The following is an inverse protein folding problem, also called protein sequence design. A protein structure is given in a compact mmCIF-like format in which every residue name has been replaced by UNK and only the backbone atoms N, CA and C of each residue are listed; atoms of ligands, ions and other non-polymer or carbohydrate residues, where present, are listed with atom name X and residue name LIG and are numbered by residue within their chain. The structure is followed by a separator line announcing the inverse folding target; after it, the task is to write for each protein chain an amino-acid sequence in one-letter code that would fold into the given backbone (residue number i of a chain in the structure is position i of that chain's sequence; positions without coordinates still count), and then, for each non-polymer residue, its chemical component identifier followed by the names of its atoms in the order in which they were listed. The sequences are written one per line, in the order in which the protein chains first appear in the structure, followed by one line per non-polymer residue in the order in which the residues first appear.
data_IF_535128637222
#
_entry.id   IF_535128637222
#
_cell.length_a   1.000
_cell.length_b   1.000
_cell.length_c   1.000
_cell.angle_alpha   90.00
_cell.angle_beta   90.00
_cell.angle_gamma   90.00
#
_symmetry.space_group_name_H-M   'P 1'
#
loop_
_entity.id
_entity.type
_entity.pdbx_description
1 polymer ?
#
# COMPACT_ATOMS: atom_id res chain seq x y z
N UNK A 1 -51.59 -10.73 15.79
CA UNK A 1 -51.43 -10.26 17.16
C UNK A 1 -52.81 -10.16 17.30
N UNK A 2 -52.72 -10.17 19.42
CA UNK A 2 -53.99 -10.38 20.04
C UNK A 2 -53.63 -9.49 21.10
N UNK A 3 -54.69 -8.54 21.45
CA UNK A 3 -54.69 -8.23 23.07
C UNK A 3 -55.83 -9.21 23.63
N UNK A 4 -54.95 -9.03 24.88
CA UNK A 4 -55.45 -9.80 25.61
C UNK A 4 -55.80 -9.25 27.20
N UNK A 5 -57.03 -9.55 28.05
CA UNK A 5 -57.30 -9.29 29.13
C UNK A 5 -56.84 -9.89 30.14
N UNK A 6 -56.90 -9.46 31.36
CA UNK A 6 -55.84 -9.96 32.27
C UNK A 6 -55.92 -11.81 33.08
N UNK A 7 -56.91 -12.17 32.40
CA UNK A 7 -57.10 -13.45 32.66
C UNK A 7 -56.39 -14.26 31.16
N UNK A 8 -55.18 -13.50 30.53
CA UNK A 8 -54.75 -13.78 28.88
C UNK A 8 -55.71 -14.52 27.80
N UNK A 9 -56.90 -14.02 27.68
CA UNK A 9 -58.07 -14.38 26.88
C UNK A 9 -57.93 -13.31 25.67
N UNK A 10 -58.23 -13.22 24.58
CA UNK A 10 -58.66 -12.31 23.54
C UNK A 10 -59.80 -11.50 23.72
N UNK A 11 -59.45 -9.99 24.32
CA UNK A 11 -59.64 -9.27 23.98
C UNK A 11 -60.75 -8.68 22.77
N UNK A 12 -61.92 -9.05 22.97
CA UNK A 12 -62.95 -9.04 21.54
C UNK A 12 -63.22 -7.36 21.64
N UNK A 13 -62.97 -6.51 22.56
CA UNK A 13 -63.68 -5.06 22.86
C UNK A 13 -62.73 -4.29 22.48
N UNK A 14 -61.10 -4.63 23.06
CA UNK A 14 -60.54 -4.12 22.51
C UNK A 14 -60.81 -3.50 21.14
N UNK A 15 -60.11 -2.13 20.31
CA UNK A 15 -60.34 -1.17 19.32
C UNK A 15 -58.87 -0.07 19.32
N UNK A 16 -58.18 -0.31 19.93
CA UNK A 16 -57.09 0.55 20.14
C UNK A 16 -56.04 0.50 19.10
N UNK A 17 -55.46 1.93 18.74
CA UNK A 17 -54.52 1.81 17.38
C UNK A 17 -52.88 1.20 18.14
N UNK A 18 -52.55 0.66 17.57
CA UNK A 18 -51.22 -0.04 17.79
C UNK A 18 -49.70 0.89 16.42
N UNK A 19 -48.91 1.08 17.44
CA UNK A 19 -47.53 1.40 16.44
C UNK A 19 -46.65 0.20 17.06
N UNK A 20 -45.76 0.51 15.71
CA UNK A 20 -44.31 -0.90 15.79
C UNK A 20 -43.24 -0.23 15.86
N UNK A 21 -42.13 -0.78 16.59
CA UNK A 21 -41.47 -0.47 16.56
C UNK A 21 -40.44 -1.82 16.40
N UNK A 22 -38.79 -1.46 16.22
CA UNK A 22 -37.98 -2.65 15.91
C UNK A 22 -36.58 -2.64 16.35
N UNK A 23 -36.26 -3.35 17.00
CA UNK A 23 -34.42 -3.65 17.16
C UNK A 23 -33.68 -3.57 15.73
N UNK A 24 -33.92 -4.28 14.64
CA UNK A 24 -33.81 -3.50 13.85
C UNK A 24 -33.72 -1.86 13.33
N UNK A 25 -32.51 -1.76 12.96
CA UNK A 25 -32.29 -0.15 12.69
C UNK A 25 -30.80 -0.14 10.69
N UNK A 26 -31.47 -1.44 10.45
CA UNK A 26 -31.09 -0.73 8.94
C UNK A 26 -31.86 -0.15 8.53
N UNK A 27 -31.36 0.21 7.14
CA UNK A 27 -31.75 0.85 5.83
C UNK A 27 -32.56 -0.27 5.49
N UNK A 28 -33.53 0.22 4.79
CA UNK A 28 -34.96 -0.92 4.18
C UNK A 28 -35.69 -1.65 5.21
N UNK A 29 -35.66 -1.53 6.56
CA UNK A 29 -36.73 -2.18 7.37
C UNK A 29 -37.71 -1.60 6.99
N UNK A 30 -38.91 -2.06 7.29
CA UNK A 30 -40.37 -1.22 7.14
C UNK A 30 -41.52 -2.37 8.11
N UNK A 31 -42.29 -1.36 8.78
CA UNK A 31 -42.85 -1.85 9.99
C UNK A 31 -44.54 -1.13 9.44
N UNK A 32 -44.97 -2.16 9.96
CA UNK A 32 -46.49 -1.78 9.73
C UNK A 32 -46.83 -0.49 10.04
N UNK A 33 -48.01 0.40 9.51
CA UNK A 33 -48.24 1.82 9.92
C UNK A 33 -48.95 1.43 10.17
N UNK A 34 -49.79 2.66 11.81
CA UNK A 34 -50.18 2.41 13.14
C UNK A 34 -51.65 2.15 12.70
N UNK A 35 -52.21 1.08 13.28
CA UNK A 35 -53.12 0.58 13.07
C UNK A 35 -54.31 -0.06 13.50
N UNK A 36 -55.33 0.25 13.92
CA UNK A 36 -56.58 -0.36 14.98
C UNK A 36 -56.34 -1.80 15.14
N UNK A 37 -56.39 -2.18 16.22
CA UNK A 37 -57.02 -3.57 15.99
C UNK A 37 -58.46 -4.44 15.62
N UNK A 38 -59.29 -4.90 14.46
CA UNK A 38 -60.17 -5.43 14.55
C UNK A 38 -60.45 -6.25 15.85
N UNK A 39 -61.75 -6.42 16.52
CA UNK A 39 -62.05 -7.43 17.58
C UNK A 39 -60.91 -7.66 18.42
N UNK A 40 -60.20 -6.85 18.84
CA UNK A 40 -58.77 -7.47 19.73
C UNK A 40 -57.69 -8.01 18.69
N UNK A 41 -57.77 -8.45 17.62
CA UNK A 41 -56.66 -8.89 16.51
C UNK A 41 -56.68 -8.12 15.33
N UNK A 42 -55.55 -8.84 14.87
CA UNK A 42 -54.71 -7.79 13.61
C UNK A 42 -53.70 -8.95 13.19
N UNK A 43 -53.40 -8.78 11.82
CA UNK A 43 -52.70 -9.63 11.25
C UNK A 43 -51.26 -8.13 9.78
N UNK A 44 -50.17 -8.48 10.09
CA UNK A 44 -49.07 -7.24 9.94
C UNK A 44 -47.94 -7.82 9.33
N UNK A 45 -47.90 -7.51 8.44
CA UNK A 45 -46.36 -7.61 7.76
C UNK A 45 -45.28 -6.51 7.99
N UNK A 46 -44.16 -7.11 8.53
CA UNK A 46 -43.25 -6.38 8.98
C UNK A 46 -41.92 -7.06 7.90
N UNK A 47 -40.96 -6.05 7.34
CA UNK A 47 -39.82 -6.46 7.05
C UNK A 47 -38.48 -5.87 7.61
N UNK A 48 -37.92 -6.92 8.24
CA UNK A 48 -36.28 -7.03 8.74
C UNK A 48 -35.41 -7.26 8.33
N UNK A 49 -34.04 -6.25 8.23
CA UNK A 49 -32.59 -7.00 7.41
C UNK A 49 -31.98 -7.21 8.25
N UNK A 50 -31.10 -6.95 9.26
CA UNK A 50 -30.31 -7.13 10.06
C UNK A 50 -30.31 -8.54 10.62
N UNK A 51 -29.54 -9.64 9.97
CA UNK A 51 -29.64 -11.13 10.32
C UNK A 51 -28.67 -10.93 11.80
N UNK A 52 -30.15 -11.86 12.84
CA UNK A 52 -29.58 -11.72 14.09
C UNK A 52 -30.74 -11.95 14.42
N UNK A 53 -30.96 -11.66 16.08
CA UNK A 53 -31.62 -11.43 16.91
C UNK A 53 -32.50 -10.33 17.09
N UNK A 54 -33.86 -10.48 15.99
CA UNK A 54 -34.43 -8.93 15.87
C UNK A 54 -35.37 -8.79 16.98
N UNK A 55 -35.72 -7.44 17.43
CA UNK A 55 -37.32 -7.92 18.36
C UNK A 55 -37.74 -6.49 17.48
N UNK A 56 -39.35 -6.58 18.17
CA UNK A 56 -40.45 -6.07 17.36
C UNK A 56 -41.56 -5.37 18.65
N UNK A 57 -41.73 -4.85 18.68
CA UNK A 57 -42.56 -4.29 20.07
C UNK A 57 -43.65 -3.56 19.58
N UNK A 58 -44.92 -3.90 19.74
CA UNK A 58 -46.10 -3.44 19.20
C UNK A 58 -46.55 -2.75 20.43
N UNK A 59 -47.12 -1.42 20.70
CA UNK A 59 -47.71 -0.33 21.88
C UNK A 59 -48.75 0.25 21.18
N UNK A 60 -50.06 0.15 22.12
CA UNK A 60 -51.20 1.28 22.53
C UNK A 60 -50.70 2.30 22.05
N UNK A 61 -51.31 2.96 21.14
CA UNK A 61 -50.64 4.72 20.71
C UNK A 61 -51.30 5.82 21.69
N UNK A 62 -52.16 5.23 22.86
CA UNK A 62 -52.90 6.46 23.78
C UNK A 62 -52.35 5.60 25.18
N UNK A 63 -52.92 4.09 25.08
CA UNK A 63 -52.65 3.72 26.63
C UNK A 63 -50.66 2.89 26.38
N UNK A 64 -49.62 3.41 26.10
CA UNK A 64 -48.42 3.41 26.23
C UNK A 64 -47.89 2.24 26.98
N UNK A 65 -48.62 1.67 28.68
CA UNK A 65 -48.30 0.64 29.00
C UNK A 65 -48.75 -0.70 28.55
N UNK A 66 -49.72 -1.06 27.72
CA UNK A 66 -49.99 -1.71 26.81
C UNK A 66 -49.02 -2.63 25.68
N UNK A 67 -48.78 -3.50 25.86
CA UNK A 67 -47.39 -3.57 24.69
C UNK A 67 -47.63 -4.97 24.58
N UNK A 68 -47.03 -5.49 23.64
CA UNK A 68 -46.56 -6.69 23.44
C UNK A 68 -45.33 -6.77 22.73
N UNK A 69 -44.45 -7.90 23.00
CA UNK A 69 -43.03 -8.26 22.25
C UNK A 69 -42.74 -9.40 21.46
N UNK A 70 -42.29 -9.73 20.04
CA UNK A 70 -41.79 -10.60 19.44
C UNK A 70 -40.37 -10.23 19.36
N UNK A 71 -39.56 -11.62 19.66
CA UNK A 71 -37.79 -11.66 19.29
C UNK A 71 -38.00 -12.90 18.80
N UNK A 72 -37.47 -12.80 17.68
CA UNK A 72 -37.16 -13.86 16.56
C UNK A 72 -35.88 -13.60 15.71
N UNK A 73 -35.24 -14.48 15.35
CA UNK A 73 -33.86 -14.58 14.48
C UNK A 73 -34.13 -14.12 12.88
N UNK A 74 -33.46 -13.38 12.14
CA UNK A 74 -33.75 -12.98 10.98
C UNK A 74 -32.40 -13.85 10.21
N UNK A 75 -32.54 -14.59 9.34
CA UNK A 75 -31.14 -15.24 8.38
C UNK A 75 -31.07 -14.21 7.63
N UNK A 76 -29.74 -14.44 7.21
CA UNK A 76 -29.25 -13.89 6.36
C UNK A 76 -29.62 -14.26 4.23
N UNK A 77 -29.93 -13.54 3.94
CA UNK A 77 -30.11 -14.16 2.41
C UNK A 77 -28.91 -14.98 1.94
N UNK A 78 -28.68 -15.42 0.73
CA UNK A 78 -27.88 -15.93 0.42
C UNK A 78 -26.67 -15.05 -0.24
N UNK A 79 -25.40 -15.34 0.30
CA UNK A 79 -24.22 -14.56 0.01
C UNK A 79 -24.20 -14.23 -1.50
N UNK A 80 -23.68 -12.93 -1.90
CA UNK A 80 -23.42 -12.39 -2.76
C UNK A 80 -22.37 -11.95 -3.42
N UNK A 81 -21.62 -11.84 -2.10
CA UNK A 81 -20.37 -11.44 -2.46
C UNK A 81 -19.23 -11.98 -0.93
N UNK A 82 -17.81 -12.07 -1.35
CA UNK A 82 -17.06 -12.47 -0.24
C UNK A 82 -16.27 -10.89 0.41
N UNK A 83 -16.14 -10.61 1.55
CA UNK A 83 -15.84 -9.39 2.13
C UNK A 83 -13.82 -9.81 2.74
N UNK A 84 -12.96 -8.92 2.34
CA UNK A 84 -11.65 -9.59 3.11
C UNK A 84 -11.06 -8.70 3.90
N UNK A 85 -10.59 -9.08 4.80
CA UNK A 85 -10.25 -7.90 5.82
C UNK A 85 -9.00 -8.12 6.58
N UNK A 86 -8.41 -6.92 7.13
CA UNK A 86 -6.89 -6.90 7.95
C UNK A 86 -6.84 -6.19 8.58
N UNK A 87 -6.48 -5.91 9.60
CA UNK A 87 -6.20 -5.08 10.57
C UNK A 87 -4.37 -5.01 10.32
N UNK A 88 -3.75 -5.62 10.00
CA UNK A 88 -2.24 -5.21 9.49
C UNK A 88 -1.25 -4.77 8.68
N UNK A 89 -0.49 -3.97 9.33
CA UNK A 89 0.42 -3.45 8.01
C UNK A 89 1.41 -4.29 7.73
N UNK A 90 1.38 -5.20 6.88
CA UNK A 90 2.44 -6.36 6.39
C UNK A 90 3.88 -5.59 6.07
N UNK A 91 4.70 -6.68 6.26
CA UNK A 91 6.03 -6.18 6.30
C UNK A 91 6.62 -7.07 5.04
N UNK A 92 7.15 -6.92 4.00
CA UNK A 92 7.42 -7.66 3.29
C UNK A 92 8.51 -9.38 3.98
N UNK A 93 8.09 -10.82 3.81
CA UNK A 93 8.12 -11.92 4.17
C UNK A 93 7.73 -12.18 5.02
N UNK A 94 7.04 -11.23 6.05
CA UNK A 94 6.75 -11.27 7.25
C UNK A 94 4.60 -11.95 7.03
N UNK A 95 4.37 -12.75 7.60
CA UNK A 95 3.05 -13.10 7.33
C UNK A 95 2.06 -12.26 8.12
N UNK A 96 0.46 -12.33 7.64
CA UNK A 96 -0.25 -11.73 8.53
C UNK A 96 -1.59 -12.79 7.80
N UNK A 97 -2.45 -11.84 9.44
CA UNK A 97 -3.57 -12.44 9.21
C UNK A 97 -4.47 -11.94 7.92
N UNK A 98 -5.76 -12.65 7.50
CA UNK A 98 -6.50 -12.42 6.25
C UNK A 98 -8.22 -12.79 7.26
N UNK A 99 -8.80 -11.84 7.63
CA UNK A 99 -10.50 -12.62 8.06
C UNK A 99 -11.40 -12.45 6.46
N UNK A 100 -12.40 -13.26 6.23
CA UNK A 100 -13.03 -13.49 5.15
C UNK A 100 -14.28 -13.65 5.35
N UNK A 101 -15.19 -13.18 5.03
CA UNK A 101 -16.92 -13.38 5.54
C UNK A 101 -17.60 -13.34 4.80
N UNK A 102 -18.84 -14.59 4.24
CA UNK A 102 -19.41 -14.24 2.60
C UNK A 102 -20.83 -13.25 2.99
N UNK A 103 -21.06 -12.89 2.56
CA UNK A 103 -22.05 -11.66 2.65
C UNK A 103 -23.24 -11.57 1.97
N UNK A 104 -24.33 -11.18 2.16
CA UNK A 104 -25.45 -11.01 1.47
C UNK A 104 -25.02 -9.38 0.65
N UNK A 105 -26.09 -9.29 -0.09
CA UNK A 105 -26.44 -7.57 -0.89
C UNK A 105 -26.93 -6.72 0.73
N UNK A 106 -27.19 -6.90 1.40
CA UNK A 106 -27.26 -6.45 2.66
C UNK A 106 -25.98 -5.89 3.59
N UNK A 107 -24.94 -7.13 3.60
CA UNK A 107 -23.78 -6.72 4.26
C UNK A 107 -23.83 -7.87 5.65
N UNK A 108 -25.27 -9.12 5.75
CA UNK A 108 -25.17 -9.30 6.09
C UNK A 108 -24.43 -10.72 6.16
N UNK A 109 -23.60 -11.45 7.28
CA UNK A 109 -22.96 -12.74 7.00
C UNK A 109 -24.13 -13.80 6.73
N UNK A 110 -24.09 -14.47 5.41
CA UNK A 110 -24.32 -15.69 5.38
C UNK A 110 -24.34 -16.83 6.36
N UNK A 111 -24.65 -17.33 7.31
CA UNK A 111 -23.55 -18.40 8.55
C UNK A 111 -24.52 -20.05 7.76
N UNK A 112 -24.59 -19.89 6.86
CA UNK A 112 -25.25 -21.15 6.00
C UNK A 112 -24.28 -21.63 4.70
N UNK A 113 -23.79 -20.29 4.45
CA UNK A 113 -22.39 -20.51 3.58
C UNK A 113 -21.57 -21.39 4.08
N UNK A 114 -21.01 -22.26 2.36
CA UNK A 114 -20.11 -23.76 2.75
C UNK A 114 -19.55 -23.77 1.84
N UNK A 115 -19.33 -22.44 0.85
CA UNK A 115 -18.84 -22.18 -0.36
C UNK A 115 -16.93 -22.69 -0.20
N UNK A 116 -16.30 -22.96 -1.24
CA UNK A 116 -14.94 -22.92 -1.36
C UNK A 116 -14.38 -21.71 -1.86
N UNK A 117 -13.12 -20.86 -1.07
CA UNK A 117 -12.36 -19.80 -1.65
C UNK A 117 -11.44 -19.94 -2.22
N UNK A 118 -10.95 -19.32 -2.99
CA UNK A 118 -9.65 -19.57 -3.92
C UNK A 118 -9.32 -18.24 -4.00
N UNK A 119 -7.99 -17.96 -3.28
CA UNK A 119 -7.22 -16.96 -3.09
C UNK A 119 -6.06 -15.98 -4.30
N UNK A 120 -5.82 -15.60 -4.74
CA UNK A 120 -4.99 -14.82 -5.48
C UNK A 120 -4.71 -13.81 -5.10
N UNK A 121 -2.85 -13.30 -5.53
CA UNK A 121 -2.41 -11.89 -5.21
C UNK A 121 -2.03 -11.04 -6.80
N UNK A 122 -1.58 -9.64 -6.58
CA UNK A 122 -1.18 -8.94 -7.41
C UNK A 122 0.36 -9.51 -7.24
N UNK A 123 0.92 -10.10 -5.99
CA UNK A 123 1.80 -9.98 -5.63
C UNK A 123 2.51 -11.50 -6.48
N UNK A 124 3.50 -11.58 -7.17
CA UNK A 124 3.82 -12.53 -8.00
C UNK A 124 5.64 -12.74 -7.87
N UNK A 125 6.14 -12.40 -7.25
CA UNK A 125 7.06 -12.09 -6.46
C UNK A 125 7.83 -13.84 -5.79
N UNK A 126 8.99 -14.47 -5.91
CA UNK A 126 9.32 -15.55 -5.36
C UNK A 126 9.10 -15.34 -3.81
N UNK A 127 8.68 -16.83 -3.43
CA UNK A 127 8.18 -16.57 -1.97
C UNK A 127 6.99 -15.82 -1.44
N UNK A 128 5.96 -15.37 -2.65
CA UNK A 128 4.65 -15.24 -1.83
C UNK A 128 3.45 -16.38 -1.64
N UNK A 129 3.43 -16.47 -0.17
CA UNK A 129 2.49 -17.70 0.56
C UNK A 129 1.31 -17.18 0.16
N UNK A 130 0.17 -17.36 -0.62
CA UNK A 130 -1.44 -17.21 -0.09
C UNK A 130 -2.05 -18.50 0.53
N UNK A 131 -2.83 -18.08 0.97
CA UNK A 131 -3.83 -19.28 1.92
C UNK A 131 -4.28 -20.17 0.54
N UNK A 132 -4.67 -21.39 1.02
CA UNK A 132 -4.80 -22.53 -0.04
C UNK A 132 -6.23 -22.42 -0.19
N UNK A 133 -7.01 -23.20 -1.05
CA UNK A 133 -8.34 -23.11 -1.43
C UNK A 133 -8.90 -23.40 0.05
N UNK A 134 -10.13 -22.74 0.72
CA UNK A 134 -10.64 -23.46 1.81
C UNK A 134 -12.03 -22.87 1.64
N UNK A 135 -12.62 -24.16 2.85
CA UNK A 135 -14.18 -23.95 2.44
C UNK A 135 -14.05 -22.60 3.84
N UNK A 136 -15.26 -22.22 3.61
CA UNK A 136 -15.86 -21.22 4.85
C UNK A 136 -16.77 -21.87 5.78
N UNK A 137 -16.70 -21.72 7.61
CA UNK A 137 -17.29 -22.09 8.60
C UNK A 137 -18.23 -21.35 9.03
N UNK A 138 -19.35 -21.20 8.41
CA UNK A 138 -20.49 -20.05 9.32
C UNK A 138 -20.38 -19.34 8.63
N UNK A 139 -19.79 -19.09 7.02
CA UNK A 139 -19.82 -17.96 6.29
C UNK A 139 -18.65 -17.03 6.48
N UNK A 140 -17.70 -17.69 7.53
CA UNK A 140 -16.19 -17.16 7.38
C UNK A 140 -15.01 -17.71 7.57
N UNK A 141 -13.54 -17.12 7.67
CA UNK A 141 -12.65 -17.85 7.82
C UNK A 141 -11.73 -16.70 8.05
N UNK A 142 -11.05 -17.23 8.83
CA UNK A 142 -9.48 -16.82 9.23
C UNK A 142 -8.29 -17.41 8.64
N UNK A 143 -7.26 -17.24 7.51
CA UNK A 143 -6.45 -17.08 6.85
C UNK A 143 -5.28 -16.51 7.18
N UNK A 144 -3.60 -17.27 6.50
CA UNK A 144 -2.24 -16.39 7.01
C UNK A 144 -1.82 -16.41 5.68
N UNK A 145 -1.86 -15.03 5.28
CA UNK A 145 -1.09 -14.87 4.33
C UNK A 145 0.39 -14.23 4.05
N UNK A 146 1.40 -14.08 2.92
CA UNK A 146 3.13 -13.59 3.28
C UNK A 146 3.46 -13.12 1.82
N UNK A 147 3.12 -11.54 2.16
CA UNK A 147 3.70 -10.98 0.44
C UNK A 147 5.13 -10.54 0.81
N UNK A 148 5.55 -10.12 -0.59
CA UNK A 148 7.19 -10.06 -0.50
C UNK A 148 7.62 -8.83 -1.40
N UNK A 149 6.68 -8.28 -2.35
CA UNK A 149 6.48 -6.64 -2.84
C UNK A 149 6.44 -5.86 -2.35
N UNK A 150 7.11 -5.36 -1.87
CA UNK A 150 6.78 -3.60 -0.97
C UNK A 150 5.93 -2.88 -2.01
N UNK A 151 5.18 -2.38 -1.34
CA UNK A 151 4.26 -1.44 -2.16
C UNK A 151 2.41 -1.94 -2.37
N UNK A 152 1.75 -1.41 -3.02
CA UNK A 152 0.63 -1.62 -2.75
C UNK A 152 0.03 -3.21 -3.58
N UNK A 153 -0.46 -3.90 -2.95
CA UNK A 153 -0.62 -5.01 -3.45
C UNK A 153 -2.06 -5.55 -3.43
N UNK A 154 -2.40 -6.29 -3.42
CA UNK A 154 -4.19 -6.77 -3.91
C UNK A 154 -4.43 -8.51 -3.52
N UNK A 155 -5.05 -8.68 -2.59
CA UNK A 155 -5.37 -9.98 -2.20
C UNK A 155 -6.96 -10.34 -2.76
N UNK A 156 -7.20 -11.29 -3.67
CA UNK A 156 -8.72 -11.39 -4.21
C UNK A 156 -8.81 -12.73 -3.39
N UNK A 157 -10.31 -12.58 -3.11
CA UNK A 157 -10.59 -14.34 -2.99
C UNK A 157 -12.02 -14.42 -3.64
N UNK A 158 -12.06 -15.27 -4.04
CA UNK A 158 -13.05 -15.91 -5.34
C UNK A 158 -13.75 -16.89 -5.06
N UNK A 159 -15.28 -17.29 -4.78
CA UNK A 159 -16.21 -18.37 -4.77
C UNK A 159 -15.65 -19.90 -5.73
N UNK A 160 -14.83 -21.03 -5.61
CA UNK A 160 -14.72 -21.96 -6.70
C UNK A 160 -16.11 -22.17 -7.55
N UNK A 161 -17.28 -22.38 -7.27
CA UNK A 161 -18.05 -22.77 -7.70
C UNK A 161 -18.71 -21.78 -8.50
N UNK A 162 -19.06 -20.40 -7.70
CA UNK A 162 -19.72 -19.19 -8.18
C UNK A 162 -18.87 -17.95 -8.37
N UNK A 163 -18.24 -17.85 -9.30
CA UNK A 163 -17.31 -16.70 -9.18
C UNK A 163 -17.52 -15.17 -9.34
N UNK A 164 -18.98 -15.08 -9.48
CA UNK A 164 -19.40 -13.90 -9.23
C UNK A 164 -19.64 -13.09 -7.49
N UNK A 165 -19.20 -14.48 -6.69
CA UNK A 165 -19.06 -14.13 -5.05
C UNK A 165 -17.48 -14.54 -5.23
N UNK A 166 -17.46 -12.72 -5.47
CA UNK A 166 -16.09 -12.61 -4.75
C UNK A 166 -15.65 -11.02 -4.25
N UNK A 167 -14.58 -10.92 -3.95
CA UNK A 167 -14.07 -9.46 -3.06
C UNK A 167 -12.44 -9.47 -3.07
N UNK A 168 -11.97 -8.21 -2.82
CA UNK A 168 -10.56 -8.00 -3.01
C UNK A 168 -10.27 -7.30 -1.05
N UNK A 169 -8.91 -7.62 -0.88
CA UNK A 169 -8.38 -6.55 0.16
C UNK A 169 -7.07 -5.92 -0.29
N UNK A 170 -7.10 -4.52 -0.44
CA UNK A 170 -6.04 -4.07 -0.77
C UNK A 170 -5.08 -3.73 0.64
N UNK A 171 -3.68 -4.17 0.67
CA UNK A 171 -2.81 -3.22 1.58
C UNK A 171 -1.64 -2.80 1.46
N UNK A 172 -1.22 -2.48 1.91
CA UNK A 172 0.41 -1.59 1.66
C UNK A 172 1.15 -2.04 2.49
N UNK A 173 2.42 -3.12 1.43
CA UNK A 173 3.66 -3.93 2.31
C UNK A 173 4.15 -3.27 2.38
N UNK A 174 5.18 -2.83 3.72
CA UNK A 174 6.56 -2.21 4.23
C UNK A 174 7.49 -3.46 3.43
N UNK A 175 8.88 -2.33 2.66
CA UNK A 175 10.07 -3.39 2.71
C UNK A 175 10.86 -3.73 4.03
N UNK A 176 11.22 -5.07 4.06
CA UNK A 176 12.40 -5.27 5.14
C UNK A 176 13.52 -4.35 5.76
N UNK A 177 13.82 -4.95 6.48
CA UNK A 177 15.03 -4.36 6.78
C UNK A 177 16.63 -4.12 5.87
N UNK A 178 16.82 -3.21 5.80
CA UNK A 178 18.41 -3.31 4.94
C UNK A 178 18.93 -3.98 4.80
N UNK A 179 19.00 -5.43 3.93
CA UNK A 179 20.24 -6.83 3.76
C UNK A 179 21.28 -6.27 2.84
N UNK A 180 21.12 -5.81 1.61
CA UNK A 180 22.06 -5.39 1.20
C UNK A 180 22.25 -3.63 0.75
N UNK A 181 23.36 -3.53 0.37
CA UNK A 181 23.24 -2.28 -0.36
C UNK A 181 24.18 -2.45 -1.77
N UNK A 182 23.06 -1.37 -2.58
CA UNK A 182 23.77 -1.27 -4.33
C UNK A 182 24.02 0.01 -3.89
N UNK A 183 25.13 0.22 -4.91
CA UNK A 183 25.87 1.47 -4.94
C UNK A 183 26.21 1.20 -7.19
N UNK A 184 25.82 2.36 -7.43
CA UNK A 184 25.42 2.72 -8.70
C UNK A 184 26.46 3.79 -9.57
N UNK A 185 27.34 3.63 -10.39
CA UNK A 185 28.20 5.11 -10.45
C UNK A 185 28.47 4.47 -12.03
N UNK A 186 29.03 5.56 -12.58
CA UNK A 186 29.44 5.50 -13.90
C UNK A 186 30.30 4.22 -14.69
N UNK A 187 30.21 3.44 -15.70
CA UNK A 187 31.11 2.76 -16.14
C UNK A 187 32.76 3.32 -16.21
N UNK A 188 33.03 4.77 -16.50
CA UNK A 188 33.83 5.78 -16.71
C UNK A 188 33.57 7.21 -16.39
N UNK A 189 34.78 7.71 -16.07
CA UNK A 189 34.26 9.28 -15.90
C UNK A 189 35.33 9.79 -16.21
N UNK A 190 35.73 11.24 -16.13
CA UNK A 190 37.19 12.31 -16.85
C UNK A 190 37.65 12.54 -15.51
N UNK A 191 38.50 12.57 -15.41
CA UNK A 191 39.75 12.75 -13.80
C UNK A 191 39.70 14.08 -13.74
N UNK A 192 39.46 14.45 -12.60
CA UNK A 192 39.31 15.70 -12.18
C UNK A 192 37.40 16.56 -12.11
N UNK A 193 36.58 15.96 -12.98
CA UNK A 193 35.82 15.86 -12.67
C UNK A 193 34.82 14.99 -11.99
N UNK A 194 33.62 15.98 -11.92
CA UNK A 194 32.63 15.39 -10.53
C UNK A 194 31.71 14.69 -11.88
N UNK A 195 31.31 13.72 -10.81
CA UNK A 195 30.02 12.41 -11.75
C UNK A 195 29.48 11.91 -10.05
N UNK A 196 28.33 11.41 -10.32
CA UNK A 196 27.09 11.17 -9.89
C UNK A 196 27.21 9.86 -9.26
N UNK A 197 27.18 9.19 -8.22
CA UNK A 197 26.85 7.47 -7.59
C UNK A 197 25.78 7.63 -6.81
N UNK A 198 24.78 6.77 -6.99
CA UNK A 198 23.56 6.76 -6.56
C UNK A 198 23.97 5.22 -5.54
N UNK A 199 23.11 5.32 -4.45
CA UNK A 199 23.30 4.37 -2.84
C UNK A 199 21.67 4.38 -3.01
N UNK A 200 21.51 2.90 -2.99
CA UNK A 200 20.16 2.10 -2.73
C UNK A 200 20.30 0.96 -1.30
N UNK A 201 19.56 1.22 -0.62
CA UNK A 201 19.66 0.17 0.08
C UNK A 201 18.30 -0.79 -0.49
N UNK A 202 18.17 -2.27 -0.05
CA UNK A 202 17.83 -3.35 -0.02
C UNK A 202 17.83 -4.21 0.61
N UNK A 203 16.31 -4.66 0.82
CA UNK A 203 16.21 -5.50 1.78
C UNK A 203 16.19 -7.48 1.17
N UNK A 204 16.36 -8.04 1.65
CA UNK A 204 16.38 -9.66 1.30
C UNK A 204 15.86 -9.87 0.04
N UNK A 205 14.52 -8.99 -0.07
CA UNK A 205 13.77 -9.88 -1.17
C UNK A 205 14.15 -8.65 -2.45
N UNK A 206 14.94 -7.88 -2.11
CA UNK A 206 15.52 -7.02 -3.49
C UNK A 206 14.66 -5.47 -3.64
N UNK A 207 13.52 -5.49 -2.06
CA UNK A 207 12.63 -4.52 -2.46
C UNK A 207 13.59 -3.38 -1.99
N UNK A 208 13.57 -1.93 -2.24
CA UNK A 208 14.13 -0.45 -1.94
C UNK A 208 13.88 -0.48 -0.44
N UNK A 209 14.84 -0.54 0.87
CA UNK A 209 14.07 -0.47 2.12
C UNK A 209 14.12 1.14 2.49
N UNK A 210 12.77 1.42 2.40
CA UNK A 210 12.74 2.70 2.33
C UNK A 210 12.76 3.47 4.03
N UNK A 211 12.67 2.18 4.69
CA UNK A 211 13.09 2.71 6.68
C UNK A 211 14.16 2.69 6.59
N UNK A 212 15.09 2.74 5.82
CA UNK A 212 16.48 2.62 6.29
C UNK A 212 16.94 3.81 6.63
N UNK A 213 17.27 3.84 8.22
CA UNK A 213 17.51 5.30 8.28
C UNK A 213 19.40 5.40 8.91
N UNK A 214 19.70 4.28 8.64
CA UNK A 214 21.95 4.46 8.96
C UNK A 214 22.62 5.51 8.56
N UNK A 215 23.88 5.50 8.62
CA UNK A 215 24.83 6.11 7.93
C UNK A 215 25.86 5.75 7.30
N UNK A 216 25.60 6.11 6.08
CA UNK A 216 27.04 5.52 5.25
C UNK A 216 28.14 6.36 5.12
N UNK A 217 29.22 5.85 5.09
CA UNK A 217 30.57 6.37 4.90
C UNK A 217 31.15 5.50 3.37
N UNK A 218 31.79 6.71 2.96
CA UNK A 218 32.65 6.57 1.20
C UNK A 218 33.86 6.55 1.74
N UNK A 219 34.98 5.72 0.50
CA UNK A 219 35.97 5.45 0.70
C UNK A 219 36.31 5.22 -0.82
N UNK A 220 37.52 5.81 -1.33
CA UNK A 220 38.06 5.48 -2.78
C UNK A 220 39.96 4.43 -2.86
N UNK A 221 39.93 4.18 -3.80
CA UNK A 221 41.44 3.50 -3.73
C UNK A 221 41.92 4.81 -4.55
N UNK A 222 41.55 6.04 -5.20
CA UNK A 222 42.26 6.85 -5.57
C UNK A 222 42.92 7.44 -4.67
N UNK A 223 44.57 7.23 -4.91
CA UNK A 223 45.57 7.66 -3.30
C UNK A 223 45.87 9.18 -3.15
N UNK A 224 45.29 10.11 -4.33
CA UNK A 224 45.91 11.58 -4.88
C UNK A 224 45.05 12.58 -3.80
N UNK A 225 45.49 13.31 -2.78
CA UNK A 225 44.52 14.11 -1.61
C UNK A 225 43.60 14.72 -2.45
N UNK A 226 43.62 15.05 -3.79
CA UNK A 226 42.64 16.17 -4.43
C UNK A 226 41.16 15.22 -4.13
N UNK A 227 41.15 14.26 -4.33
CA UNK A 227 39.74 13.43 -4.09
C UNK A 227 38.92 14.35 -3.68
N UNK A 228 37.53 14.54 -4.05
CA UNK A 228 36.41 14.55 -3.32
C UNK A 228 35.52 13.47 -3.01
N UNK A 229 35.02 12.78 -1.44
CA UNK A 229 33.79 12.36 -2.02
C UNK A 229 32.95 12.67 -0.91
N UNK A 230 31.86 12.24 -0.83
CA UNK A 230 30.70 12.79 -0.10
C UNK A 230 31.38 12.65 1.28
N UNK A 231 30.73 13.59 2.01
CA UNK A 231 30.84 13.17 4.12
C UNK A 231 29.64 12.04 4.72
N UNK A 232 30.09 11.42 5.60
CA UNK A 232 29.47 10.54 6.18
C UNK A 232 27.99 10.95 5.79
N UNK A 233 26.69 10.14 5.45
CA UNK A 233 25.00 10.44 5.31
C UNK A 233 24.21 9.35 5.82
N UNK A 234 23.66 10.39 7.38
CA UNK A 234 22.80 9.78 7.89
C UNK A 234 21.25 9.82 6.49
N UNK A 235 20.90 8.76 6.23
CA UNK A 235 18.83 8.81 5.42
C UNK A 235 18.50 9.12 5.85
N UNK A 236 17.47 9.92 5.81
CA UNK A 236 15.84 10.51 6.36
C UNK A 236 15.12 10.11 5.38
N UNK A 237 13.58 10.08 5.83
CA UNK A 237 13.01 9.40 5.47
C UNK A 237 12.46 10.46 3.92
N UNK A 238 12.84 11.03 3.78
CA UNK A 238 12.73 11.98 2.52
C UNK A 238 13.67 11.10 0.97
N UNK A 239 14.62 10.25 1.52
CA UNK A 239 15.23 9.70 0.40
C UNK A 239 14.81 8.53 0.13
N UNK A 240 13.70 7.54 0.86
CA UNK A 240 12.95 7.10 0.53
C UNK A 240 13.96 5.40 0.17
N UNK A 241 15.11 5.22 0.85
CA UNK A 241 15.92 4.38 0.51
C UNK A 241 17.25 4.26 -0.25
N UNK A 242 17.17 5.60 -1.29
CA UNK A 242 18.03 5.49 -2.70
C UNK A 242 18.17 7.10 -2.47
N UNK A 243 20.14 7.70 -2.14
CA UNK A 243 20.28 8.65 -2.32
C UNK A 243 21.21 9.04 -3.34
N UNK A 244 21.44 10.38 -4.09
CA UNK A 244 22.84 10.39 -4.94
C UNK A 244 23.62 11.64 -4.57
N UNK A 245 24.81 10.95 -4.50
CA UNK A 245 25.89 11.86 -4.23
C UNK A 245 27.37 12.27 -5.41
N UNK A 246 27.53 13.45 -5.02
CA UNK A 246 28.86 13.57 -6.02
C UNK A 246 30.23 13.18 -5.68
N UNK A 247 30.77 12.74 -6.36
CA UNK A 247 32.11 12.03 -6.51
C UNK A 247 33.26 12.66 -7.62
N UNK A 248 34.93 12.83 -7.22
CA UNK A 248 35.28 13.46 -8.05
C UNK A 248 36.95 12.91 -7.62
N UNK A 249 37.33 11.91 -8.59
CA UNK A 249 38.48 11.07 -8.68
C UNK A 249 39.33 11.73 -10.01
N UNK A 250 40.83 11.50 -9.70
CA UNK A 250 42.08 11.78 -10.21
C UNK A 250 42.75 10.76 -11.32
N UNK A 251 42.94 9.91 -10.80
CA UNK A 251 44.20 9.25 -11.17
C UNK A 251 43.64 8.03 -11.90
N UNK A 252 44.27 7.87 -13.72
CA UNK A 252 43.98 6.93 -14.26
C UNK A 252 45.02 5.32 -13.92
N UNK A 253 44.42 4.42 -14.57
CA UNK A 253 43.41 4.04 -15.47
C UNK A 253 41.82 3.87 -14.90
N UNK A 254 42.11 3.76 -13.44
CA UNK A 254 40.51 3.11 -12.99
C UNK A 254 40.81 3.50 -11.30
N UNK A 255 39.67 3.51 -10.28
CA UNK A 255 39.59 4.01 -9.24
C UNK A 255 38.31 3.22 -8.76
N UNK A 256 38.61 2.87 -7.38
CA UNK A 256 37.24 2.41 -6.60
C UNK A 256 36.57 3.51 -5.97
N UNK A 257 35.19 3.18 -6.20
CA UNK A 257 34.62 4.37 -4.84
C UNK A 257 33.70 2.68 -4.49
N UNK A 258 33.72 3.02 -2.75
CA UNK A 258 33.30 1.86 -1.96
C UNK A 258 32.18 2.94 -0.72
N UNK A 259 30.87 2.41 -1.10
CA UNK A 259 29.95 3.00 0.32
C UNK A 259 30.03 1.48 1.25
N UNK A 260 29.57 2.00 2.46
CA UNK A 260 29.69 1.19 3.57
C UNK A 260 28.76 1.96 4.69
N UNK A 261 27.87 1.00 5.31
CA UNK A 261 27.36 1.53 6.55
C UNK A 261 28.01 1.33 7.49
N UNK A 262 27.92 2.65 8.46
CA UNK A 262 29.09 2.75 9.86
C UNK A 262 28.64 1.73 10.81
N UNK A 263 27.77 1.25 10.98
CA UNK A 263 27.06 0.40 12.02
C UNK A 263 27.48 -0.85 11.36
N UNK A 264 26.73 -1.33 10.52
CA UNK A 264 26.63 -2.76 9.63
C UNK A 264 27.57 -2.99 8.68
N UNK A 265 29.34 -3.05 8.75
CA UNK A 265 30.06 -3.48 7.76
C UNK A 265 29.68 -4.69 6.32
N UNK A 266 28.38 -5.40 7.15
CA UNK A 266 27.90 -6.18 5.78
C UNK A 266 27.24 -5.14 4.62
N UNK A 267 26.45 -4.04 4.90
CA UNK A 267 26.04 -3.08 3.92
C UNK A 267 26.80 -2.37 3.34
N UNK A 268 27.60 -3.23 2.83
CA UNK A 268 28.92 -2.59 2.09
C UNK A 268 28.43 -2.76 0.22
N UNK A 269 29.35 -1.90 -0.34
CA UNK A 269 29.20 -2.22 -1.44
C UNK A 269 30.54 -1.21 -2.54
N UNK A 270 31.18 -1.88 -3.71
CA UNK A 270 32.23 -1.56 -4.26
C UNK A 270 31.80 -1.29 -5.89
N UNK A 271 32.56 -0.12 -6.42
CA UNK A 271 32.08 -0.16 -7.52
C UNK A 271 33.82 0.66 -8.48
N UNK A 272 34.21 -0.02 -9.49
CA UNK A 272 35.36 -0.17 -10.24
C UNK A 272 34.80 0.92 -11.14
N UNK A 273 35.15 2.33 -11.63
CA UNK A 273 35.28 3.16 -12.10
C UNK A 273 36.57 3.82 -13.24
N UNK A 274 36.69 3.60 -14.69
CA UNK A 274 37.35 4.44 -15.73
C UNK A 274 37.82 5.44 -15.44
N UNK A 275 39.03 5.67 -15.52
CA UNK A 275 39.20 7.30 -15.30
C UNK A 275 40.22 7.52 -16.78
N UNK A 276 39.81 9.07 -17.56
CA UNK A 276 40.23 9.41 -18.97
C UNK A 276 40.95 10.67 -18.69
N UNK A 277 42.04 10.84 -19.09
CA UNK A 277 42.71 12.00 -18.63
C UNK A 277 41.66 13.29 -19.60
N UNK A 278 41.49 14.67 -18.95
CA UNK A 278 40.96 15.61 -19.83
C UNK A 278 42.04 15.88 -21.32
N UNK A 279 41.54 15.49 -22.47
CA UNK A 279 41.84 16.06 -23.71
C UNK A 279 42.28 17.41 -23.75
N UNK A 280 43.39 18.07 -23.41
CA UNK A 280 44.11 19.33 -23.70
C UNK A 280 43.65 19.84 -24.88
N UNK A 281 42.74 20.88 -25.30
CA UNK A 281 42.96 21.82 -26.63
C UNK A 281 44.31 22.68 -26.72
N UNK A 282 44.41 21.48 -27.74
CA UNK A 282 46.10 22.51 -28.24
C UNK A 282 45.59 23.86 -28.73
N UNK A 283 45.61 25.11 -27.89
CA UNK A 283 45.75 26.51 -28.59
C UNK A 283 46.35 26.41 -29.75
N UNK A 284 46.34 26.97 -30.59
CA UNK A 284 47.53 27.24 -32.43
C UNK A 284 47.57 28.61 -31.29
N UNK A 285 48.83 28.80 -31.26
CA UNK A 285 49.35 30.37 -31.10
C UNK A 285 49.80 30.61 -32.73
N UNK A 286 49.11 31.06 -33.44
CA UNK A 286 49.13 31.50 -34.74
C UNK A 286 49.92 33.25 -34.00
N UNK A 287 51.46 32.90 -34.03
CA UNK A 287 52.56 34.06 -34.42
C UNK A 287 52.21 34.93 -35.46
N UNK A 288 51.86 36.11 -35.48
CA UNK A 288 51.72 36.74 -36.64
C UNK A 288 53.11 37.44 -36.84
N UNK A 289 53.92 37.03 -37.66
CA UNK A 289 55.00 37.35 -38.48
C UNK A 289 54.72 39.11 -39.05
N UNK A 290 55.79 39.98 -38.10
CA UNK A 290 55.34 41.48 -38.74
C UNK A 290 56.35 41.48 -39.95
N UNK A 291 56.54 41.44 -40.80
CA UNK A 291 57.04 42.00 -42.21
C UNK A 291 57.15 43.32 -42.14
N UNK A 292 58.83 43.90 -42.36
CA UNK A 292 59.11 45.28 -42.53
C UNK A 292 59.05 46.11 -43.95
N UNK A 293 58.15 47.05 -43.69
CA UNK A 293 58.13 47.51 -45.19
C UNK A 293 59.11 48.51 -45.66
N UNK A 294 60.06 48.11 -46.81
CA UNK A 294 61.05 48.92 -46.95
C UNK A 294 60.15 50.38 -47.74
N UNK A 295 60.54 51.35 -47.37
CA UNK A 295 60.51 52.63 -47.95
C UNK A 295 61.70 53.22 -48.33
N UNK A 296 62.37 53.42 -49.87
CA UNK A 296 63.63 54.11 -50.17
C UNK A 296 62.83 55.25 -51.13
N UNK A 297 62.69 56.49 -50.66
CA UNK A 297 61.85 57.65 -51.69
C UNK A 297 63.54 58.22 -52.40
N UNK A 298 62.56 58.32 -53.51
CA UNK A 298 63.91 59.32 -54.40
C UNK A 298 63.56 60.72 -54.62
N UNK A 299 63.99 61.68 -54.61
CA UNK A 299 64.14 62.68 -54.82
C UNK A 299 65.38 63.78 -54.73
N UNK A 300 66.00 64.20 -56.05
CA UNK A 300 67.22 64.87 -56.43
C UNK A 300 66.93 66.27 -56.36
N UNK A 301 67.43 67.06 -55.84
CA UNK A 301 67.65 68.32 -56.28
C UNK A 301 69.08 69.30 -55.38
N UNK A 302 69.77 70.21 -55.85
CA UNK A 302 70.50 70.30 -57.36
C UNK A 302 71.59 71.07 -57.26
N UNK A 303 72.32 71.59 -58.56
CA UNK A 303 74.15 71.68 -58.44
C UNK A 303 74.70 73.03 -57.62
N UNK A 304 75.63 73.29 -58.03
CA UNK A 304 76.42 74.24 -58.51
C UNK A 304 76.89 73.84 -59.68
#
# INVERSE_FOLDING_TARGET
MTAQDQSGATDTTYAGTVHFTSSDTSLGVLLPADTALGSGQGTFSATLIKAGSQTITATDTVTATITGGLTLTVRAASATKVTLSSSATPTAGASFSVGVSAQDAYGNTDTAYAGTVHFTSTDTSAGVVIPADSTLTNGQGTFSATLIKAGSQTITGTDTATASINGTLSVTVRAASAASLALDAPRSATAGQAFTVAVTLKDPYGNVATGYRGTVHFATSDPVPAVVLPADYTFAAADGGTHQFSVTLWTPPSQTVSATDTVNANLTRKRLVVLHRLKRRRRRLTTMEQRPETARRAGAFLLA
#
